data_IF_077320219367
#
_entry.id   IF_077320219367
#
_cell.length_a   1.000
_cell.length_b   1.000
_cell.length_c   1.000
_cell.angle_alpha   90.00
_cell.angle_beta   90.00
_cell.angle_gamma   90.00
#
_symmetry.space_group_name_H-M   'P 1'
#
loop_
_entity.id
_entity.type
_entity.pdbx_description
1 polymer ?
#
# COMPACT_ATOMS: atom_id res chain seq x y z
N UNK A 1 8.99 -11.50 -11.46
CA UNK A 1 7.95 -10.61 -11.75
C UNK A 1 7.29 -10.61 -10.48
N UNK A 2 6.54 -9.22 -10.53
CA UNK A 2 5.60 -8.80 -9.98
C UNK A 2 4.11 -9.42 -10.14
N UNK A 3 3.09 -9.61 -9.25
CA UNK A 3 2.11 -9.43 -9.35
C UNK A 3 0.52 -8.31 -8.96
N UNK A 4 0.03 -7.40 -10.05
CA UNK A 4 -1.23 -6.46 -8.93
C UNK A 4 -2.06 -7.12 -9.44
N UNK A 5 -2.95 -6.65 -7.98
CA UNK A 5 -4.08 -7.55 -8.10
C UNK A 5 -4.96 -6.99 -8.54
N UNK A 6 -5.81 -7.80 -9.75
CA UNK A 6 -7.13 -7.23 -10.02
C UNK A 6 -8.52 -7.65 -9.94
N UNK A 7 -8.65 -6.70 -9.00
CA UNK A 7 -10.43 -6.96 -8.05
C UNK A 7 -11.72 -6.25 -8.92
N UNK A 8 -11.05 -6.14 -10.01
CA UNK A 8 -12.10 -5.23 -11.13
C UNK A 8 -12.30 -3.69 -10.52
N UNK A 9 -11.51 -2.85 -9.46
CA UNK A 9 -11.23 -1.64 -9.06
C UNK A 9 -9.87 -1.35 -9.04
N UNK A 10 -9.70 -0.32 -9.28
CA UNK A 10 -8.30 -0.02 -9.13
C UNK A 10 -7.49 1.07 -10.24
N UNK A 11 -6.68 1.57 -10.36
CA UNK A 11 -5.66 2.73 -11.18
C UNK A 11 -4.68 1.54 -12.07
N UNK A 12 -5.28 0.42 -11.66
CA UNK A 12 -4.01 -0.43 -12.22
C UNK A 12 -3.65 -0.42 -13.86
N UNK A 13 -3.47 0.56 -14.83
CA UNK A 13 -2.86 0.84 -15.54
C UNK A 13 -1.84 1.55 -15.26
N UNK A 14 -2.33 2.77 -14.78
CA UNK A 14 -1.05 3.74 -14.03
C UNK A 14 -0.12 2.65 -13.07
N UNK A 15 -0.49 1.97 -12.16
CA UNK A 15 0.65 1.32 -11.56
C UNK A 15 1.33 0.39 -12.87
N UNK A 16 1.02 -0.01 -13.87
CA UNK A 16 1.39 -1.16 -14.64
C UNK A 16 2.54 -0.47 -15.04
N UNK A 17 1.90 1.05 -15.84
CA UNK A 17 2.92 1.54 -16.45
C UNK A 17 4.19 2.28 -15.68
N UNK A 18 3.68 2.84 -14.72
CA UNK A 18 5.06 2.87 -13.53
C UNK A 18 5.99 2.01 -13.41
N UNK A 19 6.23 0.65 -13.42
CA UNK A 19 6.30 -0.52 -13.44
C UNK A 19 7.39 -0.86 -14.43
N UNK A 20 6.58 -0.48 -16.07
CA UNK A 20 6.84 -0.54 -16.93
C UNK A 20 8.18 0.59 -17.36
N UNK A 21 7.83 1.98 -16.89
CA UNK A 21 9.14 3.00 -17.09
C UNK A 21 10.31 2.22 -16.26
N UNK A 22 10.09 1.88 -15.02
CA UNK A 22 11.19 1.09 -13.84
C UNK A 22 11.64 0.16 -14.71
N UNK A 23 11.54 -0.77 -15.81
CA UNK A 23 11.85 -1.78 -16.47
C UNK A 23 11.64 -3.08 -15.23
N UNK A 24 10.56 -3.11 -14.66
CA UNK A 24 10.09 -4.05 -13.92
C UNK A 24 8.65 -4.79 -14.40
N UNK A 25 9.38 -6.03 -14.82
CA UNK A 25 8.12 -6.79 -15.23
C UNK A 25 7.04 -7.31 -14.33
N UNK A 26 5.76 -7.06 -14.69
CA UNK A 26 4.35 -7.39 -13.66
C UNK A 26 3.58 -7.64 -14.92
N UNK A 27 2.83 -8.77 -13.89
CA UNK A 27 1.36 -9.08 -14.53
C UNK A 27 -0.04 -8.28 -13.65
N UNK A 28 -0.58 -8.22 -14.59
CA UNK A 28 -2.37 -7.83 -13.75
C UNK A 28 -3.14 -9.43 -13.76
N UNK A 29 -3.33 -9.56 -12.65
CA UNK A 29 -4.60 -10.47 -12.33
C UNK A 29 -5.26 -10.72 -11.37
N UNK A 30 -6.12 -11.71 -11.20
CA UNK A 30 -7.16 -11.90 -10.27
C UNK A 30 -6.80 -13.63 -10.13
N UNK A 31 -6.38 -14.07 -10.70
CA UNK A 31 -5.64 -15.52 -10.55
C UNK A 31 -4.47 -15.51 -9.17
N UNK A 32 -5.51 -16.78 -7.84
CA UNK A 32 -4.34 -16.64 -6.69
C UNK A 32 -3.93 -17.56 -7.11
N UNK A 33 -3.27 -18.41 -8.02
CA UNK A 33 -2.27 -18.99 -8.91
C UNK A 33 -1.35 -18.19 -8.90
N UNK A 34 -1.60 -17.29 -10.15
CA UNK A 34 -0.70 -16.45 -10.88
C UNK A 34 -0.16 -15.49 -9.29
N UNK A 35 -0.78 -14.95 -8.41
CA UNK A 35 -0.48 -14.35 -7.37
C UNK A 35 0.14 -14.77 -6.65
N UNK A 36 0.18 -16.19 -6.21
CA UNK A 36 1.36 -17.24 -5.47
C UNK A 36 2.53 -17.46 -5.84
N UNK A 37 2.96 -17.12 -7.93
CA UNK A 37 3.87 -17.50 -8.49
C UNK A 37 4.31 -16.30 -8.40
N UNK A 38 4.10 -15.06 -7.93
CA UNK A 38 4.80 -13.82 -8.40
C UNK A 38 6.04 -13.34 -7.15
N UNK A 39 6.95 -12.99 -7.08
CA UNK A 39 8.24 -12.09 -6.19
C UNK A 39 7.67 -11.41 -5.47
N UNK A 40 6.36 -10.94 -5.64
CA UNK A 40 5.62 -9.66 -4.86
C UNK A 40 4.61 -9.17 -5.52
N UNK A 41 3.62 -9.14 -4.43
CA UNK A 41 2.18 -8.40 -4.63
C UNK A 41 2.40 -6.87 -4.62
N UNK A 42 1.47 -5.95 -5.70
CA UNK A 42 0.87 -4.62 -5.24
C UNK A 42 -0.46 -5.02 -5.43
N UNK A 43 -0.93 -4.58 -4.46
CA UNK A 43 -2.41 -4.07 -3.99
C UNK A 43 -2.72 -2.74 -4.42
N UNK A 44 -2.89 -2.24 -5.49
CA UNK A 44 -3.45 -0.93 -5.40
C UNK A 44 -5.56 -1.02 -5.05
N UNK A 45 -5.73 -0.01 -4.97
CA UNK A 45 -6.91 0.40 -4.80
C UNK A 45 -7.60 1.88 -4.90
N UNK A 46 -8.63 2.03 -5.30
CA UNK A 46 -9.30 3.21 -5.72
C UNK A 46 -10.58 3.02 -5.18
N UNK A 47 -11.60 4.00 -4.60
CA UNK A 47 -13.19 3.75 -4.77
C UNK A 47 -13.57 3.53 -3.24
N UNK A 48 -14.20 3.62 -2.57
CA UNK A 48 -14.81 2.67 -1.29
C UNK A 48 -14.64 1.39 -0.67
N UNK A 49 -14.34 1.61 0.42
CA UNK A 49 -13.72 0.42 1.59
C UNK A 49 -15.04 -1.04 1.13
N UNK A 50 -16.09 -0.20 1.00
CA UNK A 50 -17.69 -1.23 1.33
C UNK A 50 -17.49 -1.91 0.02
N UNK A 51 -17.77 -1.25 -0.75
CA UNK A 51 -17.31 -1.72 -2.25
C UNK A 51 -16.38 -2.64 -2.69
N UNK A 52 -15.14 -2.13 -2.30
CA UNK A 52 -13.78 -3.36 -2.45
C UNK A 52 -13.64 -4.59 -1.92
N UNK A 53 -14.58 -4.36 -0.86
CA UNK A 53 -14.27 -5.71 0.18
C UNK A 53 -15.42 -6.59 -0.45
N UNK A 54 -16.77 -6.22 -1.12
CA UNK A 54 -17.68 -6.97 -1.54
C UNK A 54 -17.38 -7.97 -2.92
N UNK A 55 -16.23 -7.18 -3.67
CA UNK A 55 -15.87 -7.03 -5.16
C UNK A 55 -14.81 -7.92 -4.77
N UNK A 56 -14.05 -8.14 -3.75
CA UNK A 56 -12.85 -9.42 -3.32
C UNK A 56 -13.52 -10.57 -2.68
N UNK A 57 -14.49 -10.54 -2.27
CA UNK A 57 -15.61 -11.45 -1.40
C UNK A 57 -16.13 -12.09 -2.60
N UNK A 58 -16.81 -11.45 -3.07
CA UNK A 58 -17.06 -11.94 -5.02
C UNK A 58 -16.08 -12.47 -5.78
N UNK A 59 -15.60 -12.31 -6.11
CA UNK A 59 -14.13 -12.75 -6.48
C UNK A 59 -13.24 -14.07 -5.94
N UNK A 60 -13.80 -14.01 -4.33
CA UNK A 60 -12.22 -15.05 -4.05
C UNK A 60 -11.72 -14.87 -3.27
N UNK A 61 -11.47 -13.86 -3.35
CA UNK A 61 -9.83 -13.25 -3.81
C UNK A 61 -9.32 -13.14 -2.07
N UNK A 62 -10.35 -12.98 -1.16
CA UNK A 62 -9.82 -12.40 0.22
C UNK A 62 -8.97 -14.07 0.91
N UNK A 63 -9.38 -14.60 0.99
CA UNK A 63 -8.77 -15.95 1.36
C UNK A 63 -7.17 -16.06 0.49
N UNK A 64 -7.06 -16.20 -0.60
CA UNK A 64 -5.95 -16.24 -1.26
C UNK A 64 -4.91 -14.77 -0.39
N UNK A 65 -5.22 -13.60 -0.24
CA UNK A 65 -4.57 -12.42 0.15
C UNK A 65 -3.83 -12.28 1.34
N UNK A 66 -4.95 -12.95 2.21
CA UNK A 66 -4.36 -13.74 3.39
C UNK A 66 -3.60 -14.22 3.50
N UNK A 67 -3.85 -15.50 2.83
CA UNK A 67 -2.76 -16.40 2.59
C UNK A 67 -1.16 -16.43 2.20
N UNK A 68 -1.23 -15.37 1.08
CA UNK A 68 0.21 -14.34 0.83
C UNK A 68 0.61 -13.95 1.67
N UNK A 69 -0.53 -13.12 2.55
CA UNK A 69 0.72 -12.14 3.59
C UNK A 69 1.26 -13.53 4.95
N UNK A 70 0.49 -14.09 5.22
CA UNK A 70 0.99 -15.11 6.56
C UNK A 70 2.03 -15.99 5.74
N UNK A 71 1.98 -16.30 5.14
CA UNK A 71 3.14 -17.14 3.98
C UNK A 71 4.56 -15.81 3.92
N UNK A 72 4.47 -14.60 3.73
CA UNK A 72 5.83 -13.75 3.64
C UNK A 72 5.65 -13.55 2.66
N UNK A 73 4.80 -13.56 1.79
CA UNK A 73 5.04 -12.99 0.59
C UNK A 73 5.15 -11.20 0.46
N UNK A 74 6.47 -11.28 -0.33
CA UNK A 74 6.27 -9.68 -0.30
C UNK A 74 5.12 -8.66 -0.70
N UNK A 75 4.96 -8.01 0.07
CA UNK A 75 3.49 -7.30 -0.21
C UNK A 75 3.14 -5.76 0.19
N UNK A 76 3.02 -4.65 -0.84
CA UNK A 76 2.58 -3.67 -1.35
C UNK A 76 1.25 -2.99 -1.50
N UNK A 77 0.43 -2.50 -0.67
CA UNK A 77 -1.01 -2.17 -0.43
C UNK A 77 -0.90 -0.53 -0.79
N UNK A 78 -1.55 0.07 -1.57
CA UNK A 78 -1.54 1.37 -1.87
C UNK A 78 -2.86 2.20 -2.37
N UNK A 79 -3.16 3.03 -1.46
CA UNK A 79 -4.37 4.30 -1.29
C UNK A 79 -5.13 3.39 -0.42
N UNK A 80 -6.96 2.88 -1.10
CA UNK A 80 -7.91 2.31 -0.48
C UNK A 80 -7.28 0.65 -0.42
N UNK A 81 -6.21 0.41 -0.77
CA UNK A 81 -5.51 -1.34 -0.77
C UNK A 81 -5.11 -1.31 0.59
N UNK A 82 -4.12 0.29 1.04
CA UNK A 82 -3.20 0.16 2.20
C UNK A 82 -4.83 0.40 3.39
N UNK A 83 -6.01 0.86 3.45
CA UNK A 83 -6.73 1.24 4.15
C UNK A 83 -7.50 -0.18 4.36
N UNK A 84 -7.49 -0.83 3.39
CA UNK A 84 -8.23 -2.10 3.61
C UNK A 84 -7.50 -3.52 3.89
N UNK A 85 -6.08 -3.16 4.26
CA UNK A 85 -5.36 -4.01 5.10
C UNK A 85 -5.36 -4.28 6.93
N UNK A 86 -6.30 -3.09 7.17
CA UNK A 86 -6.07 -2.73 8.50
C UNK A 86 -8.01 -4.12 9.08
N UNK A 87 -8.19 -4.08 9.96
CA UNK A 87 -9.39 -5.06 10.68
C UNK A 87 -10.33 -4.36 10.25
N UNK A 88 -10.53 -2.64 9.91
CA UNK A 88 -12.26 -1.91 9.77
C UNK A 88 -11.97 -0.70 8.87
N UNK A 89 -12.51 -0.57 8.29
CA UNK A 89 -13.10 0.79 7.52
C UNK A 89 -14.39 1.60 7.97
N UNK A 90 -14.19 3.00 9.00
CA UNK A 90 -15.47 3.69 8.90
C UNK A 90 -16.05 4.04 7.49
N UNK A 91 -15.18 3.54 6.33
CA UNK A 91 -16.09 4.18 5.28
C UNK A 91 -17.15 2.91 5.26
N UNK A 92 -18.16 2.88 5.15
CA UNK A 92 -19.12 2.00 5.00
C UNK A 92 -19.82 1.24 5.88
N UNK A 93 -18.81 1.68 7.44
CA UNK A 93 -18.70 0.91 8.82
C UNK A 93 -18.36 -1.01 8.06
N UNK A 94 -18.07 -1.17 7.80
CA UNK A 94 -17.54 -2.56 7.21
C UNK A 94 -16.19 -3.51 8.07
N UNK A 95 -16.18 -4.76 7.82
CA UNK A 95 -14.72 -5.32 8.61
C UNK A 95 -13.89 -5.16 7.00
N UNK A 96 -12.43 -5.33 6.89
CA UNK A 96 -12.00 -5.30 5.85
C UNK A 96 -10.79 -6.83 5.93
N UNK A 97 -9.81 -6.65 5.67
CA UNK A 97 -9.04 -7.86 5.23
C UNK A 97 -8.45 -8.12 6.47
N UNK A 98 -8.02 -7.32 7.84
CA UNK A 98 -7.41 -7.84 9.16
C UNK A 98 -6.29 -8.31 8.71
N UNK A 99 -5.31 -7.70 8.23
CA UNK A 99 -4.41 -8.24 7.59
C UNK A 99 -3.18 -7.80 8.89
N UNK A 100 -3.33 -6.17 9.47
CA UNK A 100 -2.70 -5.52 10.33
C UNK A 100 -3.83 -4.49 10.94
N UNK A 101 -3.32 -4.77 12.47
CA UNK A 101 -3.90 -4.32 13.12
C UNK A 101 -4.69 -2.87 13.19
N UNK A 102 -5.66 -2.54 13.29
CA UNK A 102 -6.05 -0.85 13.01
C UNK A 102 -7.39 -0.98 12.37
N UNK A 103 -7.73 0.30 12.15
CA UNK A 103 -8.94 1.04 11.69
C UNK A 103 -8.50 1.87 10.92
N UNK A 104 -9.22 2.03 9.42
CA UNK A 104 -9.72 3.65 8.62
C UNK A 104 -10.88 4.48 9.09
N UNK A 105 -9.85 5.70 9.56
CA UNK A 105 -10.74 6.39 10.05
C UNK A 105 -11.01 7.74 8.90
N UNK A 106 -12.36 8.52 9.19
CA UNK A 106 -13.00 9.17 8.14
C UNK A 106 -12.04 10.62 8.94
N UNK A 107 -11.50 11.57 7.60
CA UNK A 107 -11.40 13.05 8.17
C UNK A 107 -12.89 13.83 8.84
N UNK A 108 -12.24 14.40 9.85
CA UNK A 108 -12.91 15.84 10.38
C UNK A 108 -13.56 16.57 9.52
N UNK A 109 -14.64 16.94 8.74
CA UNK A 109 -15.00 17.84 7.77
C UNK A 109 -14.69 19.17 7.99
N UNK A 110 -14.14 19.52 9.37
CA UNK A 110 -13.96 21.21 9.54
C UNK A 110 -12.02 21.35 9.95
N UNK A 111 -11.15 20.12 9.74
CA UNK A 111 -10.25 20.53 9.85
C UNK A 111 -9.56 21.67 9.72
N UNK A 112 -8.30 21.83 9.71
CA UNK A 112 -7.89 23.39 9.29
C UNK A 112 -5.91 22.90 10.14
N UNK A 113 -5.43 23.74 8.99
CA UNK A 113 -4.01 23.77 9.22
C UNK A 113 -3.34 24.68 10.63
N UNK A 114 -2.21 24.60 10.63
CA UNK A 114 -1.54 25.59 11.86
C UNK A 114 -1.89 26.36 11.92
N UNK A 115 -1.58 26.68 10.42
CA UNK A 115 -1.97 29.02 10.17
C UNK A 115 -3.61 29.23 10.00
N UNK A 116 -4.79 28.21 10.18
CA UNK A 116 -5.75 28.12 10.82
C UNK A 116 -6.71 28.30 8.96
N UNK A 117 -5.99 28.24 8.30
CA UNK A 117 -6.58 27.78 6.87
C UNK A 117 -7.22 26.66 7.04
N UNK A 118 -8.24 26.34 6.10
CA UNK A 118 -9.39 24.84 5.91
C UNK A 118 -8.43 24.27 5.43
N UNK A 119 -8.63 22.98 5.76
CA UNK A 119 -7.63 21.54 5.42
C UNK A 119 -9.37 20.94 4.82
N UNK A 120 -9.64 21.33 3.17
CA UNK A 120 -10.31 20.51 2.78
C UNK A 120 -10.33 19.18 2.73
N UNK A 121 -11.68 18.30 3.16
CA UNK A 121 -11.76 16.84 2.43
C UNK A 121 -12.33 16.30 1.28
N UNK A 122 -11.94 15.69 0.75
CA UNK A 122 -10.60 14.74 0.45
C UNK A 122 -9.10 15.73 0.70
N UNK A 123 -8.39 15.01 1.38
CA UNK A 123 -7.00 15.57 1.11
C UNK A 123 -6.51 15.15 -0.31
N UNK A 124 -6.24 16.47 -0.72
CA UNK A 124 -5.38 16.24 -2.35
C UNK A 124 -4.88 16.75 -2.64
N UNK A 125 -3.39 16.37 -3.26
CA UNK A 125 -2.52 17.01 -3.67
C UNK A 125 -1.34 16.43 -2.95
N UNK A 126 -0.09 17.32 -3.19
CA UNK A 126 1.36 16.47 -3.33
C UNK A 126 1.09 17.34 -1.32
N UNK A 127 2.32 16.14 -0.79
CA UNK A 127 2.69 16.63 0.36
C UNK A 127 4.21 15.45 0.97
N UNK A 128 4.46 15.72 2.42
CA UNK A 128 6.08 15.38 2.48
C UNK A 128 5.43 14.05 3.72
N UNK A 129 6.35 13.09 3.69
CA UNK A 129 6.18 12.31 5.25
C UNK A 129 7.43 12.54 5.74
N UNK A 130 7.20 12.60 7.16
CA UNK A 130 7.94 12.32 8.13
C UNK A 130 7.94 10.76 8.67
N UNK A 131 9.58 10.59 8.23
CA UNK A 131 9.77 9.24 8.77
C UNK A 131 9.79 9.32 10.21
N UNK A 132 8.87 8.31 10.58
CA UNK A 132 9.13 8.05 12.03
C UNK A 132 10.02 6.08 12.56
N UNK A 133 10.26 5.50 11.06
CA UNK A 133 11.26 4.66 11.94
C UNK A 133 12.06 4.39 10.51
N UNK A 134 12.56 4.16 9.98
CA UNK A 134 13.55 3.55 8.93
C UNK A 134 13.14 2.46 8.02
N UNK A 135 12.89 2.08 7.07
CA UNK A 135 12.30 1.26 6.17
C UNK A 135 13.28 0.87 4.88
N UNK A 136 13.16 0.04 4.25
CA UNK A 136 14.23 -0.10 3.24
C UNK A 136 12.79 0.29 2.10
N UNK A 137 11.48 0.14 2.11
CA UNK A 137 11.34 0.53 1.40
C UNK A 137 10.77 2.00 0.65
N UNK A 138 11.52 3.00 1.91
CA UNK A 138 12.01 4.34 1.78
C UNK A 138 13.81 4.57 1.23
N UNK A 139 14.48 3.61 1.65
CA UNK A 139 16.10 4.09 0.99
C UNK A 139 16.20 5.03 -0.12
N UNK A 140 16.84 5.57 0.57
CA UNK A 140 17.66 6.65 -0.83
C UNK A 140 16.02 7.97 -1.30
N UNK A 141 14.98 8.12 -0.28
CA UNK A 141 14.31 9.17 -0.69
C UNK A 141 14.37 9.66 0.54
N UNK A 142 14.90 11.47 -0.31
CA UNK A 142 15.37 12.24 0.39
C UNK A 142 13.79 12.79 1.54
N UNK A 143 14.00 13.56 2.57
CA UNK A 143 13.23 14.11 3.55
C UNK A 143 12.15 14.85 2.72
N UNK A 144 12.39 15.98 1.93
CA UNK A 144 11.88 16.72 1.01
C UNK A 144 10.96 16.16 -0.01
N UNK A 145 11.31 14.91 -0.39
CA UNK A 145 10.39 14.26 -1.37
C UNK A 145 9.00 14.22 -1.18
N UNK A 146 7.90 14.99 -2.03
CA UNK A 146 6.85 14.93 -1.50
C UNK A 146 5.91 13.79 -2.84
N UNK A 147 4.66 13.27 -2.20
CA UNK A 147 3.84 12.18 -2.80
C UNK A 147 2.30 13.02 -3.08
N UNK A 148 2.06 11.97 -3.99
CA UNK A 148 0.62 12.94 -4.47
C UNK A 148 -0.41 11.69 -3.52
N UNK A 149 -1.48 12.62 -2.74
CA UNK A 149 -2.54 11.86 -1.63
C UNK A 149 -3.86 12.43 -2.55
N UNK A 150 -4.88 10.99 -2.40
CA UNK A 150 -5.72 11.53 -2.59
C UNK A 150 -6.99 10.56 -1.95
N UNK A 151 -7.13 10.95 -1.38
CA UNK A 151 -8.19 10.28 0.73
C UNK A 151 -8.89 11.23 1.14
N UNK A 152 -10.18 10.38 1.43
CA UNK A 152 -11.09 11.08 2.65
C UNK A 152 -10.63 10.27 3.76
N UNK A 153 -10.16 9.38 3.74
CA UNK A 153 -10.01 8.40 5.14
C UNK A 153 -8.72 8.57 5.41
N UNK A 154 -7.97 7.80 6.20
CA UNK A 154 -6.65 7.81 7.02
C UNK A 154 -6.53 6.74 7.79
N UNK A 155 -5.58 5.96 7.83
CA UNK A 155 -5.41 4.97 8.49
C UNK A 155 -4.70 5.39 10.22
N UNK A 156 -5.10 4.89 11.28
CA UNK A 156 -4.64 4.44 12.66
C UNK A 156 -4.71 2.97 12.75
N UNK A 157 -2.91 2.64 13.10
CA UNK A 157 -2.40 1.40 13.53
C UNK A 157 -1.84 1.44 14.65
N UNK A 158 -1.19 0.38 14.85
CA UNK A 158 -0.12 0.35 16.32
C UNK A 158 1.00 0.78 15.87
N UNK A 159 1.55 1.81 17.08
CA UNK A 159 2.97 2.86 16.97
C UNK A 159 3.83 2.03 15.86
N UNK A 160 4.24 0.68 16.47
CA UNK A 160 5.14 -0.09 16.12
C UNK A 160 5.09 -0.45 14.28
N UNK A 161 3.73 -0.62 13.86
CA UNK A 161 4.42 -0.63 12.36
C UNK A 161 3.92 0.56 11.87
N UNK A 162 3.95 2.06 12.62
CA UNK A 162 4.16 3.12 11.79
C UNK A 162 5.89 3.00 11.23
N UNK A 163 5.94 3.55 9.72
CA UNK A 163 6.90 4.00 9.71
C UNK A 163 7.22 5.54 8.90
N UNK A 164 5.86 6.09 8.49
CA UNK A 164 6.17 7.29 8.53
C UNK A 164 4.54 8.21 8.23
N UNK A 165 4.26 9.40 9.08
CA UNK A 165 3.30 10.26 8.90
C UNK A 165 3.34 11.36 7.99
N UNK A 166 1.90 12.00 7.94
CA UNK A 166 2.19 13.11 7.23
C UNK A 166 1.07 14.18 7.96
N UNK A 167 1.51 15.58 7.20
CA UNK A 167 0.50 16.32 7.50
C UNK A 167 -0.77 16.63 6.96
N UNK A 168 -1.92 17.23 7.50
CA UNK A 168 -2.69 17.53 6.49
C UNK A 168 -3.81 17.86 7.74
N UNK A 169 -3.91 19.22 8.22
CA UNK A 169 -4.38 19.37 9.33
C UNK A 169 -5.09 18.72 10.44
N UNK A 170 -3.97 17.30 10.57
CA UNK A 170 -4.01 16.48 11.51
C UNK A 170 -2.31 15.85 10.96
N UNK A 171 -2.14 15.21 11.66
CA UNK A 171 -0.77 13.99 11.82
C UNK A 171 -1.82 12.95 11.59
N UNK A 172 -1.25 12.25 10.27
CA UNK A 172 -1.84 10.92 10.11
C UNK A 172 -0.22 9.59 9.65
N UNK A 173 -1.01 8.21 10.14
CA UNK A 173 -0.08 7.33 9.29
C UNK A 173 -0.24 7.62 8.01
N UNK A 174 0.98 7.61 7.19
CA UNK A 174 0.94 8.09 5.43
C UNK A 174 1.45 6.22 4.91
N UNK A 175 2.55 6.14 5.73
CA UNK A 175 3.25 4.63 5.41
C UNK A 175 3.64 3.49 7.07
N UNK A 176 2.90 2.44 6.38
CA UNK A 176 2.84 1.53 7.83
C UNK A 176 3.35 -0.39 7.34
N UNK A 177 3.72 -0.59 8.14
CA UNK A 177 4.17 -2.45 7.81
C UNK A 177 5.05 -2.79 8.79
N UNK A 178 6.08 -3.52 8.00
CA UNK A 178 7.15 -4.28 8.43
C UNK A 178 7.89 -4.77 7.12
N UNK A 179 9.03 -5.21 7.42
CA UNK A 179 10.10 -6.07 6.02
C UNK A 179 9.19 -7.05 5.30
N UNK A 180 9.17 -7.04 4.35
CA UNK A 180 8.00 -7.93 3.42
C UNK A 180 6.37 -7.53 3.55
N UNK A 181 6.16 -6.70 4.17
CA UNK A 181 4.67 -6.06 4.22
C UNK A 181 4.79 -5.16 4.49
N UNK A 182 4.41 -4.14 3.57
CA UNK A 182 3.64 -2.39 3.52
C UNK A 182 3.01 -2.12 2.69
N UNK A 183 2.13 -0.72 3.26
CA UNK A 183 1.44 0.18 3.11
C UNK A 183 1.23 1.30 2.95
N UNK A 184 1.08 1.84 1.85
CA UNK A 184 0.96 3.30 1.30
C UNK A 184 -0.26 4.37 1.42
N UNK A 185 -0.29 5.38 1.94
CA UNK A 185 -1.93 6.09 1.52
C UNK A 185 -1.86 7.06 0.36
N UNK A 186 -0.41 7.48 -0.14
CA UNK A 186 -0.43 8.05 -1.03
C UNK A 186 -0.65 6.94 -2.49
N UNK A 187 -0.07 7.27 -3.55
CA UNK A 187 -0.15 6.94 -4.90
C UNK A 187 1.40 6.75 -5.77
N UNK A 188 2.45 5.56 -5.27
CA UNK A 188 3.47 6.25 -5.36
C UNK A 188 3.64 6.16 -7.41
N UNK A 189 2.55 5.49 -7.62
CA UNK A 189 2.66 5.23 -9.24
C UNK A 189 2.12 6.74 -9.90
N UNK A 190 2.12 7.80 -9.23
CA UNK A 190 1.58 8.87 -9.64
C UNK A 190 2.53 10.47 -8.96
N UNK A 191 3.46 9.81 -8.46
CA UNK A 191 4.33 10.90 -7.43
C UNK A 191 5.51 10.87 -8.06
N UNK A 192 6.17 10.90 -9.34
CA UNK A 192 6.95 10.99 -10.01
C UNK A 192 8.39 10.34 -9.63
N UNK A 193 9.69 10.54 -9.08
CA UNK A 193 10.39 10.47 -8.85
C UNK A 193 10.49 9.54 -7.71
N UNK A 194 10.15 10.01 -6.38
CA UNK A 194 10.31 9.40 -5.20
C UNK A 194 9.21 8.40 -5.37
N UNK A 195 8.16 8.20 -5.88
CA UNK A 195 7.53 6.99 -6.19
C UNK A 195 7.62 5.78 -6.76
N UNK A 196 8.35 6.47 -8.30
CA UNK A 196 9.14 5.22 -8.72
C UNK A 196 10.01 4.80 -7.98
N UNK A 197 11.37 5.55 -7.13
CA UNK A 197 12.38 4.92 -6.07
C UNK A 197 11.82 3.76 -5.27
N UNK A 198 10.36 4.31 -4.79
CA UNK A 198 9.42 3.66 -3.79
C UNK A 198 9.28 2.19 -4.60
N UNK A 199 8.73 2.33 -6.18
CA UNK A 199 8.51 0.92 -6.54
C UNK A 199 9.88 -0.32 -6.73
N UNK A 200 10.79 0.64 -6.91
CA UNK A 200 12.29 0.05 -7.35
C UNK A 200 13.00 -0.31 -6.29
N UNK A 201 12.65 0.30 -5.06
CA UNK A 201 12.56 -0.61 -3.52
C UNK A 201 12.38 -1.67 -3.30
N UNK A 202 10.49 -1.90 -3.44
CA UNK A 202 9.76 -2.78 -3.05
C UNK A 202 10.34 -4.15 -4.28
N UNK A 203 10.66 -3.63 -5.23
CA UNK A 203 10.56 -4.96 -6.30
C UNK A 203 12.17 -5.44 -5.93
N UNK A 204 13.35 -4.67 -5.24
CA UNK A 204 14.87 -5.09 -5.06
C UNK A 204 14.61 -5.98 -3.80
N UNK A 205 13.71 -5.64 -2.60
CA UNK A 205 13.27 -6.43 -1.72
C UNK A 205 12.59 -7.90 -2.48
N UNK A 206 11.64 -8.04 -3.60
CA UNK A 206 11.44 -9.22 -3.95
C UNK A 206 12.40 -9.86 -4.50
N UNK A 207 13.15 -9.21 -5.17
CA UNK A 207 13.96 -10.30 -5.64
C UNK A 207 15.16 -10.78 -4.94
N UNK A 208 15.61 -10.11 -3.64
CA UNK A 208 16.33 -10.88 -2.48
C UNK A 208 16.08 -11.60 -1.82
N UNK A 209 14.23 -11.64 -1.59
CA UNK A 209 13.82 -12.97 -0.91
C UNK A 209 13.40 -13.94 -1.72
N UNK A 210 13.43 -13.93 -3.02
CA UNK A 210 13.05 -14.83 -4.26
C UNK A 210 14.48 -15.91 -4.14
N UNK A 211 15.58 -15.06 -4.45
CA UNK A 211 16.77 -15.44 -4.43
C UNK A 211 17.45 -16.12 -2.97
N UNK A 212 17.10 -15.75 -1.91
CA UNK A 212 17.20 -16.40 -0.42
C UNK A 212 16.67 -17.63 -0.44
N UNK A 213 14.83 -17.42 -1.00
CA UNK A 213 13.96 -18.93 -1.08
C UNK A 213 14.59 -20.20 -1.84
N UNK A 214 15.23 -19.66 -2.91
CA UNK A 214 15.91 -20.54 -3.49
C UNK A 214 17.45 -21.15 -2.91
N UNK A 215 18.24 -20.07 -2.77
CA UNK A 215 19.19 -21.29 -2.19
C UNK A 215 18.91 -21.64 -0.85
N UNK A 216 17.90 -21.90 -0.03
CA UNK A 216 17.31 -22.29 1.29
C UNK A 216 17.13 -23.78 0.55
N UNK A 217 16.36 -23.67 -0.66
CA UNK A 217 15.74 -25.02 -1.18
C UNK A 217 16.49 -25.58 -2.05
N UNK A 218 17.85 -25.32 -2.24
CA UNK A 218 18.81 -26.44 -2.52
C UNK A 218 19.90 -26.78 -1.24
N UNK A 219 20.25 -26.07 -0.32
CA UNK A 219 20.88 -26.78 0.49
C UNK A 219 19.74 -27.88 1.64
N UNK A 220 18.56 -28.18 1.13
CA UNK A 220 18.00 -28.77 1.70
C UNK A 220 17.91 -30.60 0.78
N UNK A 221 18.27 -30.40 -0.18
CA UNK A 221 18.17 -31.30 -1.26
C UNK A 221 19.36 -31.92 -1.22
#
# INVERSE_FOLDING_TARGET
MLAIVDYGAGNLTSVRRALEHCGIPSIVTARPEALEAAQGVIFPGVGAAAQAMSVLRAAGLEAPLRSLVAAGRPFLGICLGCQILLERSEEGGVPTLGLAPGICRRFPPDMREEDGTRAPVPHMGWNRLRVVRPSRLLDGIGPDAEFYFVHGYYVETAPELEIARTRYGREFCSVFGRDGFWAVQFHPEKSGRPGLALLENFYGYCREEAAHALETRHCLS
#
